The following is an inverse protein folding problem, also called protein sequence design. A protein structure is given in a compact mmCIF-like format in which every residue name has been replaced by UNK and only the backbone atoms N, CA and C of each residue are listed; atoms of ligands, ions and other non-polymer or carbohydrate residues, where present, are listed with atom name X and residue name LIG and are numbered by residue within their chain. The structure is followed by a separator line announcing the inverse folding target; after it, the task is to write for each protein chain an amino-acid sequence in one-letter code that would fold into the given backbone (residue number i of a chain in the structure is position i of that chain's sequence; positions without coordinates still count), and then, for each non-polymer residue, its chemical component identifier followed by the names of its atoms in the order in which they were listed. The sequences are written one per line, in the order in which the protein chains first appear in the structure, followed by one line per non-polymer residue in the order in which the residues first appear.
data_IF_802878761687
#
_entry.id   IF_802878761687
#
_cell.length_a   1.000
_cell.length_b   1.000
_cell.length_c   1.000
_cell.angle_alpha   90.00
_cell.angle_beta   90.00
_cell.angle_gamma   90.00
#
_symmetry.space_group_name_H-M   'P 1'
#
loop_
_entity.id
_entity.type
_entity.pdbx_description
1 polymer ?
#
# COMPACT_ATOMS: atom_id res chain seq x y z
N UNK A 1 -12.29 -56.96 -3.40
CA UNK A 1 -12.69 -55.50 -4.08
C UNK A 1 -13.29 -54.31 -2.49
N UNK A 2 -11.77 -54.55 -2.36
CA UNK A 2 -11.99 -53.14 -1.32
C UNK A 2 -10.64 -52.28 -0.93
N UNK A 3 -10.90 -51.18 -1.90
CA UNK A 3 -9.39 -50.04 -1.93
C UNK A 3 -9.72 -49.05 -3.00
N UNK A 4 -10.17 -48.51 -3.07
CA UNK A 4 -10.57 -47.39 -3.84
C UNK A 4 -11.19 -46.08 -4.02
N UNK A 5 -11.64 -45.84 -2.49
CA UNK A 5 -13.00 -44.78 -2.24
C UNK A 5 -12.66 -43.89 -0.91
N UNK A 6 -11.48 -44.01 -0.49
CA UNK A 6 -11.33 -43.23 0.54
C UNK A 6 -9.83 -42.09 0.26
N UNK A 7 -9.46 -42.39 -1.42
CA UNK A 7 -8.23 -41.68 -2.18
C UNK A 7 -8.94 -40.54 -2.61
N UNK A 8 -10.36 -40.18 -3.17
CA UNK A 8 -10.64 -39.41 -4.03
C UNK A 8 -11.81 -38.21 -3.06
N UNK A 9 -11.94 -38.52 -2.06
CA UNK A 9 -12.58 -37.40 -1.04
C UNK A 9 -11.12 -36.79 -0.54
N UNK A 10 -10.30 -37.13 -0.49
CA UNK A 10 -9.07 -36.25 0.33
C UNK A 10 -8.34 -35.46 -0.78
N UNK A 11 -8.46 -35.71 -2.12
CA UNK A 11 -7.71 -34.78 -3.10
C UNK A 11 -8.76 -33.68 -3.34
N UNK A 12 -9.76 -33.72 -2.74
CA UNK A 12 -11.09 -32.92 -3.59
C UNK A 12 -11.32 -32.08 -1.85
N UNK A 13 -10.64 -32.70 -0.89
CA UNK A 13 -10.15 -31.60 0.58
C UNK A 13 -8.93 -30.56 0.29
N UNK A 14 -7.88 -31.40 -0.01
CA UNK A 14 -7.22 -30.43 -0.47
C UNK A 14 -7.64 -29.16 -1.45
N UNK A 15 -7.84 -29.74 -2.48
CA UNK A 15 -8.15 -28.79 -3.65
C UNK A 15 -8.58 -27.39 -3.04
N UNK A 16 -9.92 -28.22 -2.09
CA UNK A 16 -10.74 -27.17 -1.48
C UNK A 16 -10.08 -25.87 -0.59
N UNK A 17 -9.21 -26.68 0.09
CA UNK A 17 -8.39 -25.74 1.17
C UNK A 17 -7.02 -24.89 0.16
N UNK A 18 -6.32 -25.41 -0.77
CA UNK A 18 -5.70 -24.98 -1.76
C UNK A 18 -6.24 -23.77 -2.22
N UNK A 19 -7.12 -23.68 -2.64
CA UNK A 19 -8.12 -22.67 -3.67
C UNK A 19 -8.53 -21.68 -2.37
N UNK A 20 -8.78 -22.01 -1.45
CA UNK A 20 -9.52 -21.23 0.03
C UNK A 20 -7.88 -20.10 0.70
N UNK A 21 -6.48 -21.12 0.68
CA UNK A 21 -5.70 -20.39 1.01
C UNK A 21 -5.22 -19.47 -0.26
N UNK A 22 -5.43 -20.03 -1.25
CA UNK A 22 -5.06 -18.72 -2.32
C UNK A 22 -6.05 -17.94 -2.61
N UNK A 23 -7.54 -17.84 -2.20
CA UNK A 23 -8.13 -16.72 -1.77
C UNK A 23 -7.69 -15.31 -0.77
N UNK A 24 -7.42 -16.43 0.78
CA UNK A 24 -7.26 -15.50 0.97
C UNK A 24 -5.82 -14.81 0.91
N UNK A 25 -4.58 -15.46 0.31
CA UNK A 25 -3.53 -14.85 0.01
C UNK A 25 -3.94 -13.55 -1.11
N UNK A 26 -4.89 -13.56 -2.07
CA UNK A 26 -5.56 -12.43 -2.68
C UNK A 26 -5.56 -11.72 -2.28
N UNK A 27 -6.54 -11.78 -0.96
CA UNK A 27 -7.11 -10.72 -0.45
C UNK A 27 -6.47 -10.06 0.36
N UNK A 28 -5.80 -10.36 0.88
CA UNK A 28 -4.52 -10.31 1.91
C UNK A 28 -3.34 -8.85 0.99
N UNK A 29 -3.13 -9.73 -0.22
CA UNK A 29 -2.30 -8.45 -1.18
C UNK A 29 -2.84 -7.63 -1.63
N UNK A 30 -4.19 -7.49 -2.13
CA UNK A 30 -5.51 -6.62 -1.58
C UNK A 30 -5.59 -5.46 -1.06
N UNK A 31 -5.71 -5.79 0.12
CA UNK A 31 -5.59 -5.01 1.16
C UNK A 31 -4.23 -4.14 1.87
N UNK A 32 -3.01 -4.85 1.32
CA UNK A 32 -1.60 -4.61 1.41
C UNK A 32 -1.45 -3.74 0.51
N UNK A 33 -1.77 -3.28 -0.82
CA UNK A 33 -1.93 -2.53 -1.66
C UNK A 33 -3.05 -1.32 -1.91
N UNK A 34 -4.00 -1.73 -1.19
CA UNK A 34 -5.04 -0.50 -0.69
C UNK A 34 -4.22 0.50 0.39
N UNK A 35 -3.66 -0.15 1.69
CA UNK A 35 -2.93 0.44 2.81
C UNK A 35 -1.99 1.79 1.77
N UNK A 36 -1.08 0.89 1.13
CA UNK A 36 -0.07 1.84 0.45
C UNK A 36 -0.63 2.68 -0.26
N UNK A 37 -2.03 2.73 -1.76
CA UNK A 37 -2.04 3.82 -2.08
C UNK A 37 -2.47 4.89 -0.97
N UNK A 38 -3.45 4.44 -0.12
CA UNK A 38 -4.05 5.39 0.81
C UNK A 38 -3.21 6.17 1.51
N UNK A 39 -1.81 5.63 1.82
CA UNK A 39 -0.76 6.19 2.60
C UNK A 39 -0.04 7.07 1.42
N UNK A 40 0.01 7.46 0.14
CA UNK A 40 0.57 7.25 -0.84
C UNK A 40 -0.14 9.04 -1.43
N UNK A 41 -1.43 8.57 -1.24
CA UNK A 41 -2.53 9.85 -1.43
C UNK A 41 -2.09 10.71 0.12
N UNK A 42 -1.94 10.28 0.93
CA UNK A 42 -1.85 11.07 2.30
C UNK A 42 -0.77 12.02 2.01
N UNK A 43 0.23 11.59 1.44
CA UNK A 43 1.49 11.96 1.40
C UNK A 43 1.35 13.24 0.18
N UNK A 44 0.25 12.98 -1.07
CA UNK A 44 0.05 13.80 -1.89
C UNK A 44 -0.62 14.81 -1.59
N UNK A 45 -1.53 14.69 -1.07
CA UNK A 45 -2.49 16.21 -0.39
C UNK A 45 -1.15 16.75 0.31
N UNK A 46 -0.78 15.79 1.41
CA UNK A 46 -0.34 16.94 2.44
C UNK A 46 1.03 17.50 1.61
N UNK A 47 1.48 17.58 0.65
CA UNK A 47 2.32 18.57 -0.16
C UNK A 47 1.55 18.91 -1.32
N UNK A 48 0.22 18.74 -1.56
CA UNK A 48 -0.62 19.89 -1.95
C UNK A 48 -0.73 21.03 -0.69
N UNK A 49 -0.98 20.63 -0.64
CA UNK A 49 -1.08 22.10 1.40
C UNK A 49 0.25 22.74 1.24
N UNK A 50 1.00 22.27 1.68
CA UNK A 50 2.24 22.86 1.64
C UNK A 50 2.87 24.16 0.52
N UNK A 51 2.46 23.46 -0.69
CA UNK A 51 2.53 24.11 -1.89
C UNK A 51 1.62 25.07 -2.19
N UNK A 52 0.48 24.97 -1.52
CA UNK A 52 -0.61 25.96 -1.64
C UNK A 52 -0.30 27.06 -0.30
N UNK A 53 0.62 26.81 0.98
CA UNK A 53 0.98 27.34 1.83
C UNK A 53 1.85 28.56 1.30
N UNK A 54 2.89 27.86 0.85
CA UNK A 54 4.21 28.67 -0.29
C UNK A 54 3.77 29.73 -0.42
N UNK A 55 2.31 29.46 -1.73
CA UNK A 55 2.07 30.17 -2.38
C UNK A 55 1.95 32.30 -1.68
N UNK A 56 1.05 31.56 -0.20
CA UNK A 56 0.56 32.72 0.28
C UNK A 56 1.91 33.43 1.44
N UNK A 57 2.60 32.51 1.78
CA UNK A 57 3.68 32.94 2.97
C UNK A 57 4.87 33.77 2.60
N UNK A 58 3.86 35.38 2.91
CA UNK A 58 5.02 36.13 2.91
C UNK A 58 6.43 36.37 4.23
N UNK A 59 6.34 35.40 4.91
CA UNK A 59 7.37 35.51 6.17
C UNK A 59 8.50 34.56 5.67
N UNK A 60 9.61 35.29 5.40
CA UNK A 60 10.85 34.24 4.76
C UNK A 60 11.07 33.33 5.86
N UNK A 61 11.14 33.48 7.23
CA UNK A 61 11.03 32.15 8.16
C UNK A 61 10.23 31.20 8.20
N UNK A 62 9.04 31.10 8.04
CA UNK A 62 8.17 30.38 8.05
C UNK A 62 7.83 29.69 6.48
N UNK A 63 8.53 30.32 5.41
CA UNK A 63 9.11 29.51 3.97
C UNK A 63 9.78 28.91 4.13
N UNK A 64 10.66 28.80 4.51
CA UNK A 64 11.99 27.61 4.74
C UNK A 64 11.69 26.72 5.75
N UNK A 65 10.85 26.96 6.77
CA UNK A 65 10.42 26.01 7.32
C UNK A 65 9.13 24.85 6.43
N UNK A 66 8.52 25.67 5.64
CA UNK A 66 7.64 25.05 4.57
C UNK A 66 8.72 24.38 3.52
N UNK A 67 9.68 24.94 3.18
CA UNK A 67 10.34 24.32 1.74
C UNK A 67 11.21 23.08 2.77
N UNK A 68 11.78 22.96 3.99
CA UNK A 68 12.09 21.96 4.51
C UNK A 68 11.27 20.55 4.92
N UNK A 69 9.86 20.64 5.13
CA UNK A 69 8.82 19.96 5.43
C UNK A 69 8.59 19.27 3.79
N UNK A 70 8.58 20.20 2.94
CA UNK A 70 8.00 19.83 1.37
C UNK A 70 9.23 18.77 1.34
N UNK A 71 10.69 19.22 1.00
CA UNK A 71 11.87 17.87 0.71
C UNK A 71 11.73 17.08 1.64
N UNK A 72 11.55 16.57 2.81
CA UNK A 72 11.10 15.66 3.36
C UNK A 72 9.50 14.74 3.28
N UNK A 73 8.71 15.45 2.59
CA UNK A 73 7.57 14.56 2.65
C UNK A 73 8.26 14.33 0.58
N UNK A 74 8.81 14.78 0.05
CA UNK A 74 9.37 14.82 -1.64
C UNK A 74 10.03 13.07 -1.19
N UNK A 75 11.39 13.11 -0.54
CA UNK A 75 12.14 12.05 0.29
C UNK A 75 10.94 10.84 0.80
N UNK A 76 10.02 10.91 1.02
CA UNK A 76 8.95 9.82 1.68
C UNK A 76 8.67 9.55 0.82
N UNK A 77 7.02 10.59 -0.25
CA UNK A 77 7.51 9.99 -1.75
C UNK A 77 8.22 9.08 -2.58
N UNK A 78 9.55 9.69 -2.41
CA UNK A 78 10.38 8.87 -3.56
C UNK A 78 10.55 7.25 -3.13
N UNK A 79 10.61 7.51 -1.18
CA UNK A 79 10.79 6.18 -0.84
C UNK A 79 9.96 4.93 -1.22
N UNK A 80 8.88 6.12 -0.83
CA UNK A 80 7.28 5.00 -1.28
C UNK A 80 7.45 4.64 -2.63
N UNK A 81 7.16 5.41 -4.00
CA UNK A 81 7.33 5.25 -4.85
C UNK A 81 8.69 3.87 -5.29
N UNK A 82 10.15 4.11 -4.99
CA UNK A 82 11.01 3.19 -5.08
C UNK A 82 10.66 1.64 -4.47
N UNK A 83 10.14 1.89 -3.41
CA UNK A 83 9.53 0.66 -2.51
C UNK A 83 8.46 0.02 -3.38
N UNK A 84 7.78 0.25 -4.33
CA UNK A 84 6.97 -0.54 -5.34
C UNK A 84 7.48 -0.68 -6.58
N UNK A 85 8.61 -1.01 -7.06
CA UNK A 85 9.20 -1.24 -7.83
C UNK A 85 9.91 -2.67 -7.93
#
# INVERSE_FOLDING_TARGET
MARGWESKAVESQIEALEDRKARAAAASANAAARVQHTQRDSLMLSRTRILGDLSVACNPRYRAMLEQALAHLDEKLKEFGSATA
#
